data_IF_883077286194
#
_entry.id   IF_883077286194
#
_cell.length_a   1.000
_cell.length_b   1.000
_cell.length_c   1.000
_cell.angle_alpha   90.00
_cell.angle_beta   90.00
_cell.angle_gamma   90.00
#
_symmetry.space_group_name_H-M   'P 1'
#
loop_
_entity.id
_entity.type
_entity.pdbx_description
1 polymer ?
#
# COMPACT_ATOMS: atom_id res chain seq x y z
N UNK A 1 24.54 -60.39 10.29
CA UNK A 1 24.73 -58.88 11.21
C UNK A 1 25.58 -58.35 9.80
N UNK A 2 25.25 -57.47 8.93
CA UNK A 2 25.92 -56.60 8.12
C UNK A 2 25.00 -56.24 6.61
N UNK A 3 23.76 -56.46 6.38
CA UNK A 3 23.39 -55.87 5.23
C UNK A 3 21.90 -55.38 5.45
N UNK A 4 22.10 -55.38 6.94
CA UNK A 4 20.46 -54.33 7.14
C UNK A 4 20.41 -52.71 7.86
N UNK A 5 21.61 -52.44 7.79
CA UNK A 5 21.94 -51.00 7.66
C UNK A 5 21.95 -49.89 6.40
N UNK A 6 21.74 -50.29 5.28
CA UNK A 6 21.47 -49.82 3.99
C UNK A 6 20.44 -49.06 3.71
N UNK A 7 18.84 -49.38 4.88
CA UNK A 7 18.00 -48.86 4.56
C UNK A 7 17.15 -48.13 5.20
N UNK A 8 18.02 -47.72 6.17
CA UNK A 8 17.91 -46.38 6.89
C UNK A 8 17.84 -44.86 6.44
N UNK A 9 18.54 -45.11 5.29
CA UNK A 9 19.14 -43.44 4.49
C UNK A 9 18.36 -43.27 3.81
N UNK A 10 17.24 -43.82 2.94
CA UNK A 10 16.69 -43.09 1.80
C UNK A 10 15.36 -42.60 2.12
N UNK A 11 14.88 -43.06 3.20
CA UNK A 11 13.96 -42.28 3.49
C UNK A 11 13.68 -40.50 4.38
N UNK A 12 14.72 -40.14 4.35
CA UNK A 12 15.25 -39.16 4.71
C UNK A 12 15.23 -37.89 3.76
N UNK A 13 15.35 -38.22 2.74
CA UNK A 13 15.89 -37.20 1.67
C UNK A 13 14.54 -37.19 0.44
N UNK A 14 13.56 -36.15 1.43
CA UNK A 14 11.96 -36.04 0.88
C UNK A 14 11.16 -34.68 1.57
N UNK A 15 12.34 -34.18 2.41
CA UNK A 15 11.84 -32.37 3.56
C UNK A 15 12.91 -31.91 2.97
N UNK A 16 13.09 -31.14 2.49
CA UNK A 16 13.39 -30.31 1.68
C UNK A 16 13.28 -29.37 0.01
N UNK A 17 11.23 -29.37 0.18
CA UNK A 17 10.86 -28.31 -0.32
C UNK A 17 11.15 -26.88 0.09
N UNK A 18 11.51 -25.46 -0.14
CA UNK A 18 11.35 -24.95 0.25
C UNK A 18 10.13 -23.84 0.32
N UNK A 19 9.35 -24.06 1.60
CA UNK A 19 8.08 -23.37 2.16
C UNK A 19 8.72 -22.12 1.40
N UNK A 20 8.43 -21.52 0.11
CA UNK A 20 7.88 -20.30 -0.06
C UNK A 20 7.35 -19.80 1.03
N UNK A 21 7.74 -19.06 1.90
CA UNK A 21 6.90 -18.15 2.85
C UNK A 21 6.48 -16.80 2.21
N UNK A 22 5.70 -17.02 1.15
CA UNK A 22 4.86 -16.23 0.46
C UNK A 22 3.79 -15.46 1.62
N UNK A 23 4.31 -14.61 2.86
CA UNK A 23 3.87 -14.26 4.20
C UNK A 23 4.39 -13.10 4.84
N UNK A 24 5.01 -12.26 4.19
CA UNK A 24 5.65 -11.46 4.50
C UNK A 24 3.98 -10.58 5.05
N UNK A 25 3.80 -10.50 6.59
CA UNK A 25 3.09 -9.60 7.24
C UNK A 25 3.44 -8.63 6.73
N UNK A 26 4.18 -7.91 6.45
CA UNK A 26 4.56 -6.82 6.46
C UNK A 26 3.32 -5.86 6.23
N UNK A 27 3.22 -4.58 6.71
CA UNK A 27 1.90 -3.77 6.55
C UNK A 27 2.32 -3.08 5.69
N UNK A 28 1.17 -3.14 3.93
CA UNK A 28 1.40 -2.31 3.13
C UNK A 28 0.89 -1.04 3.60
N UNK A 29 1.52 0.19 3.12
CA UNK A 29 0.59 1.86 3.28
C UNK A 29 0.27 1.87 1.89
N UNK A 30 -1.42 2.22 1.77
CA UNK A 30 -1.83 2.49 0.18
C UNK A 30 -2.04 4.44 0.58
N UNK A 31 -2.16 4.70 -0.61
CA UNK A 31 -2.72 5.71 -0.89
C UNK A 31 -3.80 5.44 -2.02
N UNK A 32 -5.22 6.40 -1.44
CA UNK A 32 -6.06 5.96 -1.95
C UNK A 32 -6.91 7.38 -2.92
N UNK A 33 -7.20 7.16 -3.73
CA UNK A 33 -7.39 8.48 -4.93
C UNK A 33 -8.54 8.29 -5.51
N UNK A 34 -9.26 8.94 -6.22
CA UNK A 34 -10.04 8.96 -7.30
C UNK A 34 -9.17 8.67 -8.91
N UNK A 35 -9.47 7.48 -9.12
CA UNK A 35 -8.54 6.79 -9.90
C UNK A 35 -9.79 6.78 -11.27
N UNK A 36 -9.55 7.72 -12.47
CA UNK A 36 -10.52 7.88 -13.46
C UNK A 36 -10.84 6.80 -14.42
N UNK A 37 -9.38 5.96 -14.05
CA UNK A 37 -9.66 4.49 -15.13
C UNK A 37 -10.77 3.16 -14.52
N UNK A 38 -11.01 3.59 -13.04
CA UNK A 38 -11.92 2.62 -11.95
C UNK A 38 -12.80 3.43 -11.29
N UNK A 39 -12.66 4.48 -10.41
CA UNK A 39 -13.10 5.62 -10.15
C UNK A 39 -14.12 6.04 -10.95
N UNK A 40 -15.75 6.04 -10.81
CA UNK A 40 -17.31 6.57 -11.45
C UNK A 40 -17.90 7.13 -10.13
N UNK A 41 -17.70 7.36 -9.27
CA UNK A 41 -18.97 7.86 -8.23
C UNK A 41 -17.70 8.79 -6.84
N UNK A 42 -18.10 10.15 -6.26
CA UNK A 42 -17.60 10.89 -5.59
C UNK A 42 -17.27 11.89 -6.32
N UNK A 43 -16.09 12.39 -4.85
CA UNK A 43 -15.23 14.21 -5.41
C UNK A 43 -13.68 13.38 -5.89
N UNK A 44 -13.49 13.84 -7.05
CA UNK A 44 -11.77 14.01 -7.75
C UNK A 44 -11.26 13.94 -6.46
N UNK A 45 -11.61 14.85 -5.64
CA UNK A 45 -10.36 15.62 -4.93
C UNK A 45 -10.45 14.85 -3.41
N UNK A 46 -11.33 13.58 -3.25
CA UNK A 46 -11.48 12.86 -2.34
C UNK A 46 -10.08 11.67 -2.26
N UNK A 47 -9.44 11.89 -1.08
CA UNK A 47 -8.12 11.06 -0.89
C UNK A 47 -7.91 10.36 0.43
N UNK A 48 -7.56 9.20 0.76
CA UNK A 48 -7.52 8.10 1.82
C UNK A 48 -6.05 8.24 2.15
N UNK A 49 -5.66 7.11 3.16
CA UNK A 49 -4.70 6.11 3.35
C UNK A 49 -5.38 5.04 4.33
N UNK A 50 -4.44 4.11 3.35
CA UNK A 50 -4.97 2.73 4.63
C UNK A 50 -3.55 1.88 4.61
N UNK A 51 -3.16 0.95 5.89
CA UNK A 51 -2.90 0.33 5.94
C UNK A 51 -3.12 -1.24 5.75
N UNK A 52 -2.92 -2.38 5.31
CA UNK A 52 -3.20 -3.42 5.21
C UNK A 52 -2.05 -4.33 5.79
N UNK A 53 -2.06 -5.24 6.60
CA UNK A 53 -1.59 -6.50 7.25
C UNK A 53 -2.31 -7.62 7.00
N UNK A 54 -2.35 -8.21 5.93
CA UNK A 54 -2.48 -9.69 5.50
C UNK A 54 -2.14 -10.18 6.97
N UNK A 55 -1.49 -10.63 6.77
CA UNK A 55 -0.75 -11.61 7.95
C UNK A 55 -1.23 -11.66 9.71
N UNK A 56 -1.84 -10.42 9.70
CA UNK A 56 -2.00 -9.98 10.82
C UNK A 56 -3.34 -10.07 11.14
N UNK A 57 -4.05 -9.39 9.73
CA UNK A 57 -5.48 -9.54 9.00
C UNK A 57 -6.07 -8.36 10.13
N UNK A 58 -5.54 -7.17 9.92
CA UNK A 58 -5.88 -5.98 10.20
C UNK A 58 -5.82 -4.62 9.43
N UNK A 59 -6.64 -3.85 9.15
CA UNK A 59 -6.98 -2.87 7.99
C UNK A 59 -6.99 -1.68 9.20
N UNK A 60 -6.31 -0.67 8.37
CA UNK A 60 -6.65 0.63 9.02
C UNK A 60 -6.95 1.53 7.72
N UNK A 61 -7.55 2.90 8.10
CA UNK A 61 -8.28 3.60 6.46
C UNK A 61 -8.45 5.49 7.53
N UNK A 62 -7.86 6.14 6.39
CA UNK A 62 -8.11 6.91 6.98
C UNK A 62 -8.61 7.91 5.59
N UNK A 63 -9.75 8.67 5.52
CA UNK A 63 -10.14 8.96 4.38
C UNK A 63 -10.40 10.90 4.56
N UNK A 64 -10.69 11.64 3.49
CA UNK A 64 -11.00 12.67 3.25
C UNK A 64 -11.83 12.86 2.47
N UNK A 65 -12.08 14.18 2.50
CA UNK A 65 -13.72 14.69 1.17
C UNK A 65 -14.20 14.05 0.70
N UNK A 66 -14.87 13.07 1.12
CA UNK A 66 -15.95 12.24 0.58
C UNK A 66 -17.23 12.50 1.52
N UNK A 67 -18.31 12.66 0.61
CA UNK A 67 -19.58 12.98 1.02
C UNK A 67 -19.83 12.00 2.10
N UNK A 68 -20.99 12.79 3.30
CA UNK A 68 -21.50 11.41 4.22
C UNK A 68 -22.85 10.88 3.10
N UNK A 69 -23.02 9.67 3.73
CA UNK A 69 -24.25 9.11 3.01
C UNK A 69 -25.26 8.67 3.87
N UNK A 70 -26.89 9.10 3.40
CA UNK A 70 -27.87 8.78 4.73
C UNK A 70 -28.45 7.54 4.31
N UNK A 71 -28.46 7.09 2.92
CA UNK A 71 -29.15 5.67 2.78
C UNK A 71 -27.93 4.38 2.11
N UNK A 72 -27.16 5.03 2.50
CA UNK A 72 -26.06 3.65 2.11
C UNK A 72 -24.83 3.57 2.71
N UNK A 73 -23.80 2.98 2.52
CA UNK A 73 -22.62 2.64 3.41
C UNK A 73 -21.42 2.79 2.37
N UNK A 74 -20.25 3.23 3.08
CA UNK A 74 -19.13 2.58 2.26
C UNK A 74 -18.43 1.41 2.64
N UNK A 75 -18.25 1.02 1.70
CA UNK A 75 -17.62 -0.68 2.17
C UNK A 75 -16.07 -0.58 1.27
N UNK A 76 -15.33 -1.39 2.18
CA UNK A 76 -13.76 -1.19 1.89
C UNK A 76 -13.95 -3.24 1.53
N UNK A 77 -13.23 -3.01 0.02
CA UNK A 77 -12.67 -4.05 -0.48
C UNK A 77 -11.30 -4.47 -0.62
N UNK A 78 -10.94 -5.33 -0.60
CA UNK A 78 -9.61 -6.27 -1.03
C UNK A 78 -10.06 -6.67 -2.00
N UNK A 79 -9.23 -6.63 -3.60
CA UNK A 79 -9.38 -7.09 -4.51
C UNK A 79 -8.07 -7.73 -5.05
N UNK A 80 -8.12 -9.27 -5.12
CA UNK A 80 -7.19 -10.18 -5.39
C UNK A 80 -6.26 -10.11 -6.80
N UNK A 81 -5.30 -10.14 -7.28
CA UNK A 81 -5.03 -10.66 -8.73
C UNK A 81 -5.81 -11.70 -9.04
N UNK A 82 -6.21 -12.72 -8.33
CA UNK A 82 -6.99 -14.10 -8.70
C UNK A 82 -8.18 -14.76 -7.29
N UNK A 83 -9.25 -15.21 -7.75
CA UNK A 83 -10.26 -15.23 -6.89
C UNK A 83 -11.12 -13.88 -6.67
N UNK A 84 -12.02 -14.25 -5.80
CA UNK A 84 -13.57 -13.09 -5.56
C UNK A 84 -12.45 -11.91 -4.37
N UNK A 85 -13.60 -10.87 -4.37
CA UNK A 85 -13.55 -9.78 -3.73
C UNK A 85 -13.29 -10.20 -2.19
N UNK A 86 -12.73 -9.74 -1.03
CA UNK A 86 -12.85 -9.66 0.57
C UNK A 86 -12.97 -8.54 0.96
N UNK A 87 -14.34 -8.48 1.73
CA UNK A 87 -15.42 -7.45 2.15
C UNK A 87 -14.35 -7.26 3.43
N UNK A 88 -14.04 -6.12 3.75
CA UNK A 88 -13.26 -5.79 4.99
C UNK A 88 -14.22 -5.19 6.05
N UNK A 89 -15.51 -4.35 5.79
CA UNK A 89 -16.11 -3.56 6.57
C UNK A 89 -16.63 -2.63 5.88
N UNK A 90 -17.77 -2.21 6.52
CA UNK A 90 -18.24 -0.80 6.13
C UNK A 90 -18.11 0.13 7.18
N UNK A 91 -18.56 1.66 6.73
CA UNK A 91 -18.13 2.78 7.09
C UNK A 91 -18.82 4.07 6.96
N UNK A 92 -18.87 5.11 7.54
CA UNK A 92 -19.73 6.30 7.19
C UNK A 92 -18.72 7.06 6.97
N UNK A 93 -19.07 8.27 6.45
CA UNK A 93 -18.29 9.90 6.89
C UNK A 93 -18.97 10.69 7.40
N UNK A 94 -18.24 11.55 8.46
CA UNK A 94 -18.85 12.74 9.14
C UNK A 94 -19.16 13.54 8.79
N UNK A 95 -19.81 14.61 8.97
CA UNK A 95 -20.33 15.52 8.18
C UNK A 95 -19.12 16.84 7.92
N UNK A 96 -17.77 16.91 8.19
CA UNK A 96 -16.29 17.24 8.03
C UNK A 96 -16.24 16.75 6.90
N UNK A 97 -16.65 15.60 6.11
CA UNK A 97 -15.82 14.89 5.20
C UNK A 97 -15.04 13.57 5.61
N UNK A 98 -14.69 13.47 6.67
CA UNK A 98 -13.70 12.63 7.09
C UNK A 98 -14.01 11.29 7.60
N UNK A 99 -13.22 9.98 7.53
CA UNK A 99 -13.23 8.68 8.54
C UNK A 99 -12.27 8.66 9.06
N UNK A 100 -12.37 7.78 10.50
CA UNK A 100 -10.98 7.29 10.78
C UNK A 100 -12.12 5.29 10.81
N UNK A 101 -11.38 4.64 9.91
CA UNK A 101 -11.94 2.76 10.60
C UNK A 101 -10.50 2.21 10.34
N UNK A 102 -11.33 1.38 12.04
CA UNK A 102 -10.06 0.19 11.93
C UNK A 102 -10.80 -1.09 11.90
N UNK A 103 -10.26 -2.11 11.57
CA UNK A 103 -10.83 -3.39 11.88
C UNK A 103 -9.35 -4.49 12.44
N UNK A 104 -9.48 -5.53 12.81
CA UNK A 104 -8.32 -6.57 13.39
C UNK A 104 -9.71 -7.15 13.21
N UNK A 105 -8.31 -9.11 13.44
CA UNK A 105 -9.17 -10.65 13.16
C UNK A 105 -9.74 -10.51 11.95
N UNK A 106 -9.13 -10.31 10.55
CA UNK A 106 -9.94 -10.35 9.67
C UNK A 106 -9.38 -11.74 9.29
N UNK A 107 -9.78 -12.99 8.37
CA UNK A 107 -8.99 -14.02 7.96
C UNK A 107 -9.13 -13.82 6.52
N UNK A 108 -7.86 -13.25 6.23
CA UNK A 108 -7.87 -12.42 5.00
C UNK A 108 -6.82 -14.02 3.84
N UNK A 109 -7.07 -14.10 3.13
CA UNK A 109 -6.61 -15.05 2.33
C UNK A 109 -5.16 -14.75 1.73
N UNK A 110 -4.36 -15.56 2.12
CA UNK A 110 -2.88 -15.24 1.63
C UNK A 110 -2.38 -15.39 0.30
N UNK A 111 -3.32 -14.49 -0.24
CA UNK A 111 -3.12 -13.70 -2.01
C UNK A 111 -1.81 -12.73 -2.30
N UNK A 112 -1.72 -12.47 -3.76
CA UNK A 112 -1.68 -11.34 -3.88
C UNK A 112 -2.55 -10.54 -3.99
N UNK A 113 -2.65 -9.75 -3.42
CA UNK A 113 -3.97 -8.18 -4.00
C UNK A 113 -3.38 -7.13 -5.03
N UNK A 114 -3.70 -6.99 -5.64
CA UNK A 114 -3.59 -5.57 -6.80
C UNK A 114 -4.72 -4.43 -6.39
N UNK A 115 -5.40 -4.17 -5.76
CA UNK A 115 -6.43 -3.10 -5.41
C UNK A 115 -6.84 -3.19 -3.69
N UNK A 116 -6.85 -2.14 -3.47
CA UNK A 116 -8.21 -1.50 -2.53
C UNK A 116 -9.45 -0.62 -2.68
N UNK A 117 -10.04 -0.86 -3.11
CA UNK A 117 -11.55 -0.29 -3.61
C UNK A 117 -11.91 0.38 -2.91
N UNK A 118 -13.46 1.69 -2.26
CA UNK A 118 -14.00 2.16 -1.61
C UNK A 118 -15.22 1.98 -2.66
N UNK A 119 -16.17 1.53 -2.34
CA UNK A 119 -17.65 1.21 -2.78
C UNK A 119 -18.60 1.72 -1.95
N UNK A 120 -19.85 2.70 -2.97
CA UNK A 120 -20.99 2.49 -2.01
C UNK A 120 -21.79 1.93 -1.98
N UNK A 121 -22.24 0.68 -1.17
CA UNK A 121 -23.16 0.03 -0.88
C UNK A 121 -24.84 0.63 -0.62
N UNK A 122 -25.51 0.06 -1.25
CA UNK A 122 -26.95 0.12 -0.71
C UNK A 122 -27.01 -0.26 0.92
N UNK A 123 -28.42 -0.01 1.63
CA UNK A 123 -28.26 -0.52 3.04
C UNK A 123 -30.13 -0.37 2.89
N UNK A 124 -30.46 -1.78 2.92
CA UNK A 124 -29.39 -3.39 3.05
C UNK A 124 -28.96 -3.70 2.24
N UNK A 125 -27.66 -3.89 2.23
CA UNK A 125 -26.81 -5.02 1.03
C UNK A 125 -26.79 -6.54 1.45
N UNK A 126 -27.38 -7.24 -0.37
CA UNK A 126 -27.60 -8.43 0.12
C UNK A 126 -26.49 -9.09 -1.25
N UNK A 127 -25.63 -8.01 -2.06
CA UNK A 127 -24.51 -8.71 -2.67
C UNK A 127 -23.35 -9.62 -2.11
N UNK A 128 -22.70 -10.13 -2.49
CA UNK A 128 -21.74 -10.61 -2.15
C UNK A 128 -20.04 -9.80 -2.70
N UNK A 129 -20.84 -9.03 -4.21
CA UNK A 129 -19.56 -8.86 -4.99
C UNK A 129 -20.06 -6.85 -4.77
N UNK A 130 -18.98 -6.34 -4.84
CA UNK A 130 -18.35 -4.72 -4.81
C UNK A 130 -19.63 -3.73 -5.33
N UNK A 131 -20.29 -2.96 -5.25
CA UNK A 131 -20.83 -1.97 -6.03
C UNK A 131 -20.44 -1.43 -6.88
N UNK A 132 -21.06 -0.99 -8.24
CA UNK A 132 -20.53 -0.47 -9.11
C UNK A 132 -20.13 1.23 -8.68
N UNK A 133 -20.23 1.92 -7.67
CA UNK A 133 -20.06 2.96 -7.71
C UNK A 133 -19.09 2.84 -6.86
N UNK A 134 -17.90 3.16 -7.39
CA UNK A 134 -16.50 2.90 -7.43
C UNK A 134 -15.85 4.30 -6.73
N UNK A 135 -15.72 4.54 -5.32
CA UNK A 135 -15.38 6.19 -5.23
C UNK A 135 -13.64 6.42 -5.29
N UNK A 136 -13.26 5.38 -3.90
CA UNK A 136 -11.64 5.43 -4.16
C UNK A 136 -10.84 4.68 -4.40
N UNK A 137 -10.00 4.45 -4.75
CA UNK A 137 -8.77 3.17 -4.51
C UNK A 137 -7.67 3.73 -4.86
N UNK A 138 -6.82 2.79 -4.08
CA UNK A 138 -5.20 2.09 -3.69
C UNK A 138 -5.00 1.05 -4.63
N UNK A 139 -3.41 1.03 -5.24
CA UNK A 139 -2.86 -0.10 -5.97
C UNK A 139 -1.83 -0.87 -5.22
N UNK A 140 -1.89 -1.88 -4.94
CA UNK A 140 -1.06 -2.78 -4.13
C UNK A 140 0.14 -2.30 -4.82
N UNK A 141 1.57 -2.59 -4.50
CA UNK A 141 2.91 -2.58 -5.13
C UNK A 141 3.19 -4.07 -6.00
N UNK A 142 3.42 -3.80 -7.35
CA UNK A 142 3.49 -4.91 -7.63
C UNK A 142 4.95 -5.52 -6.84
N UNK A 143 4.79 -7.01 -6.67
CA UNK A 143 5.83 -8.28 -5.76
C UNK A 143 6.89 -7.97 -6.75
N UNK A 144 6.64 -8.19 -8.25
CA UNK A 144 7.59 -8.13 -9.55
C UNK A 144 7.96 -7.01 -9.43
N UNK A 145 8.07 -5.94 -9.36
CA UNK A 145 8.34 -4.28 -9.60
C UNK A 145 9.54 -4.07 -8.50
N UNK A 146 9.96 -4.88 -7.19
CA UNK A 146 11.36 -4.61 -6.37
C UNK A 146 12.38 -4.57 -7.03
N UNK A 147 12.81 -3.67 -8.02
CA UNK A 147 14.21 -3.40 -8.58
C UNK A 147 13.75 -2.14 -9.22
N UNK A 148 14.97 -1.01 -8.17
CA UNK A 148 15.52 0.28 -8.58
C UNK A 148 14.92 2.10 -8.06
N UNK A 149 15.86 2.47 -6.96
CA UNK A 149 17.08 2.37 -7.06
C UNK A 149 17.20 2.97 -5.50
N UNK A 150 18.39 2.94 -4.35
CA UNK A 150 18.97 3.92 -3.64
C UNK A 150 20.14 4.23 -4.80
N UNK A 151 20.21 4.89 -5.55
CA UNK A 151 21.58 5.08 -6.02
C UNK A 151 22.66 5.03 -5.58
N UNK A 152 23.38 3.89 -5.55
CA UNK A 152 24.93 4.20 -5.16
C UNK A 152 25.77 5.15 -6.70
N UNK A 153 25.67 6.42 -5.72
CA UNK A 153 26.47 7.45 -6.80
C UNK A 153 28.17 7.30 -7.01
N UNK A 154 28.56 6.70 -8.23
CA UNK A 154 29.70 5.96 -8.52
C UNK A 154 30.32 7.75 -8.57
N UNK A 155 31.33 8.18 -7.81
CA UNK A 155 32.09 8.66 -7.43
C UNK A 155 31.34 10.53 -7.05
N UNK A 156 31.40 10.12 -5.65
CA UNK A 156 31.89 11.43 -4.85
C UNK A 156 33.18 11.15 -4.50
N UNK A 157 34.21 12.02 -4.57
CA UNK A 157 35.37 11.34 -4.08
C UNK A 157 35.83 11.51 -2.57
N UNK A 158 36.23 11.07 -1.65
CA UNK A 158 37.22 10.99 -0.43
C UNK A 158 36.89 11.90 0.40
N UNK A 159 36.69 12.20 0.95
CA UNK A 159 36.66 13.36 2.27
C UNK A 159 37.88 13.18 2.86
N UNK A 160 38.89 13.90 2.43
CA UNK A 160 40.25 14.18 3.18
C UNK A 160 39.95 15.43 4.07
N UNK A 161 40.45 14.94 5.77
CA UNK A 161 39.73 16.20 6.73
C UNK A 161 40.55 17.56 6.50
N UNK A 162 40.00 18.73 6.20
CA UNK A 162 40.81 19.47 6.83
C UNK A 162 41.43 20.74 5.49
N UNK A 163 40.41 21.61 5.15
CA UNK A 163 40.90 22.62 4.18
C UNK A 163 39.98 24.01 4.70
N UNK A 164 39.91 25.28 4.68
CA UNK A 164 39.22 25.97 4.74
C UNK A 164 38.82 26.65 3.51
N UNK A 165 37.19 27.16 2.84
CA UNK A 165 36.87 27.36 2.61
C UNK A 165 37.06 28.91 1.69
N UNK A 166 37.33 29.22 0.33
CA UNK A 166 37.70 30.68 0.46
C UNK A 166 36.40 31.05 -0.05
N UNK A 167 36.25 33.00 0.65
CA UNK A 167 35.49 33.38 0.52
C UNK A 167 35.03 34.40 -0.91
N UNK A 168 34.29 33.96 -1.86
CA UNK A 168 33.78 34.44 -3.26
C UNK A 168 32.66 35.37 -2.94
N UNK A 169 33.23 36.60 -2.60
CA UNK A 169 31.82 37.29 -2.74
C UNK A 169 31.72 38.29 -3.74
N UNK A 170 30.22 38.30 -4.58
CA UNK A 170 29.85 38.87 -5.50
C UNK A 170 30.19 40.34 -5.23
N UNK A 171 30.78 41.14 -5.97
CA UNK A 171 31.06 42.59 -5.72
C UNK A 171 30.39 42.85 -7.09
N UNK A 172 29.47 43.26 -7.49
CA UNK A 172 29.60 44.80 -8.11
C UNK A 172 27.21 45.06 -8.25
N UNK A 173 27.58 46.41 -7.72
CA UNK A 173 26.46 47.52 -8.07
C UNK A 173 27.13 48.82 -7.42
N UNK A 174 26.57 50.25 -7.80
CA UNK A 174 27.05 51.00 -8.88
C UNK A 174 27.66 52.30 -7.63
N UNK A 175 28.16 53.36 -7.94
CA UNK A 175 28.31 54.73 -7.57
C UNK A 175 28.24 55.13 -8.66
N UNK A 176 27.27 56.45 -8.58
CA UNK A 176 27.19 57.71 -8.93
C UNK A 176 27.74 59.23 -8.46
N UNK A 177 28.72 59.85 -9.99
CA UNK A 177 29.10 60.93 -9.91
C UNK A 177 30.30 61.03 -9.22
N UNK A 178 30.92 62.30 -9.13
CA UNK A 178 30.89 63.42 -10.19
C UNK A 178 32.52 64.31 -10.01
N UNK A 179 32.41 65.70 -11.07
CA UNK A 179 33.49 65.98 -11.28
C UNK A 179 34.75 66.22 -12.66
#
# INVERSE_FOLDING_TARGET
>A
MRRIMALAMILLALALVPLSTWGNGVPVQLFLNYLPDVSNWGPETASGTAIVATGEGYVTLKVQGLPHLNDARYQIWLIPREGEPVAVGKFNVEASGSADFKTTGLKLPATVYKLLVITVEPEPDTSPQPDARRSLVGRFPDPALKTVTAGSVPGSASSAPGQPLPLNLPRTLPVTGGQ
#
